data_IF_143436710564
#
_entry.id   IF_143436710564
#
_cell.length_a   1.000
_cell.length_b   1.000
_cell.length_c   1.000
_cell.angle_alpha   90.00
_cell.angle_beta   90.00
_cell.angle_gamma   90.00
#
_symmetry.space_group_name_H-M   'P 1'
#
loop_
_entity.id
_entity.type
_entity.pdbx_description
1 polymer ?
#
# COMPACT_ATOMS: atom_id res chain seq x y z
N UNK A 1 0.02 -4.87 -10.61
CA UNK A 1 -0.23 -5.78 -9.57
C UNK A 1 1.18 -6.29 -9.22
N UNK A 2 1.46 -6.75 -7.81
CA UNK A 2 2.96 -7.22 -7.30
C UNK A 2 2.39 -8.53 -6.90
N UNK A 3 2.76 -9.52 -7.72
CA UNK A 3 2.60 -11.05 -7.28
C UNK A 3 3.88 -11.65 -6.48
N UNK A 4 4.78 -11.49 -7.35
CA UNK A 4 6.03 -11.60 -6.57
C UNK A 4 7.31 -10.07 -6.61
N UNK A 5 7.76 -9.55 -5.63
CA UNK A 5 8.36 -8.18 -5.47
C UNK A 5 9.57 -8.28 -6.66
N UNK A 6 9.80 -7.47 -6.87
CA UNK A 6 11.21 -7.70 -8.08
C UNK A 6 12.08 -7.28 -7.63
N UNK A 7 12.56 -6.31 -6.90
CA UNK A 7 13.20 -5.15 -6.11
C UNK A 7 13.06 -4.87 -4.49
N UNK A 8 13.91 -4.60 -4.33
CA UNK A 8 13.86 -3.81 -2.67
C UNK A 8 12.49 -3.04 -2.31
N UNK A 9 12.30 -1.71 -3.78
CA UNK A 9 11.34 -0.99 -3.27
C UNK A 9 9.95 -1.71 -3.09
N UNK A 10 9.83 -3.37 -3.65
CA UNK A 10 8.28 -3.44 -4.07
C UNK A 10 8.58 -4.67 -3.16
N UNK A 11 9.56 -5.16 -2.32
CA UNK A 11 9.60 -6.36 -1.46
C UNK A 11 9.41 -5.35 -0.29
N UNK A 12 10.16 -3.99 0.58
CA UNK A 12 9.90 -2.83 1.24
C UNK A 12 7.89 -2.60 1.22
N UNK A 13 7.35 -2.60 0.31
CA UNK A 13 6.51 -1.87 0.26
C UNK A 13 5.23 -3.36 0.50
N UNK A 14 5.23 -4.43 -0.05
CA UNK A 14 4.68 -5.66 0.40
C UNK A 14 4.91 -6.08 1.38
N UNK A 15 6.12 -6.07 2.49
CA UNK A 15 6.56 -6.15 3.82
C UNK A 15 5.39 -4.99 4.46
N UNK A 16 5.23 -3.82 4.46
CA UNK A 16 4.31 -2.62 4.73
C UNK A 16 3.70 -3.08 4.86
N UNK A 17 2.92 -3.15 4.17
CA UNK A 17 1.24 -3.08 3.37
C UNK A 17 1.39 -4.54 4.73
N UNK A 18 1.54 -5.62 4.67
CA UNK A 18 1.47 -6.98 5.17
C UNK A 18 1.55 -6.53 7.17
N UNK A 19 2.46 -5.72 7.54
CA UNK A 19 2.70 -5.27 8.47
C UNK A 19 1.54 -5.06 9.13
N UNK A 20 1.04 -3.62 8.16
CA UNK A 20 -0.15 -2.43 8.74
C UNK A 20 -1.13 -3.51 8.91
N UNK A 21 -1.59 -4.35 7.77
CA UNK A 21 -2.47 -5.20 7.62
C UNK A 21 -2.92 -5.83 8.75
N UNK A 22 -1.70 -6.26 9.16
CA UNK A 22 -1.38 -7.40 10.48
C UNK A 22 -2.59 -6.72 11.42
N UNK A 23 -1.48 -5.61 12.08
CA UNK A 23 -1.37 -4.58 13.21
C UNK A 23 -3.01 -4.25 13.05
N UNK A 24 -3.58 -3.39 11.66
CA UNK A 24 -4.92 -3.53 11.74
C UNK A 24 -6.09 -4.61 11.75
N UNK A 25 -5.55 -5.41 11.75
CA UNK A 25 -6.50 -7.11 11.55
C UNK A 25 -7.38 -7.06 10.85
N UNK A 26 -7.12 -6.80 9.58
CA UNK A 26 -7.55 -6.92 7.94
C UNK A 26 -6.87 -8.27 7.49
N UNK A 27 -7.67 -8.73 6.28
CA UNK A 27 -6.86 -9.23 5.08
C UNK A 27 -5.47 -8.57 4.55
N UNK A 28 -4.90 -9.14 3.96
CA UNK A 28 -3.25 -9.10 3.40
C UNK A 28 -4.40 -8.09 2.56
N UNK A 29 -4.51 -6.34 2.11
CA UNK A 29 -4.97 -6.16 0.81
C UNK A 29 -3.65 -6.54 -0.55
N UNK A 30 -4.28 -6.43 -1.61
CA UNK A 30 -3.33 -6.58 -2.91
C UNK A 30 -2.72 -5.49 -2.89
N UNK A 31 -1.68 -5.20 -3.80
CA UNK A 31 -0.73 -4.11 -3.77
C UNK A 31 -0.38 -4.15 -5.08
N UNK A 32 -0.53 -2.97 -5.36
CA UNK A 32 0.07 -2.37 -6.99
C UNK A 32 0.46 -1.26 -6.98
N UNK A 33 1.81 -1.10 -7.93
CA UNK A 33 2.71 0.29 -8.50
C UNK A 33 1.84 0.64 -9.56
N UNK A 34 1.60 1.56 -9.97
CA UNK A 34 0.78 2.57 -10.98
C UNK A 34 2.26 4.12 -11.36
N UNK A 35 1.99 3.71 -12.47
CA UNK A 35 2.80 4.79 -13.46
C UNK A 35 1.98 6.23 -13.08
N UNK A 36 2.47 7.20 -12.49
CA UNK A 36 1.97 8.60 -12.40
C UNK A 36 3.38 9.46 -11.56
N UNK A 37 3.33 10.71 -12.48
CA UNK A 37 4.53 11.69 -11.64
C UNK A 37 4.00 12.00 -10.37
N UNK A 38 2.89 11.96 -10.18
CA UNK A 38 2.10 12.57 -8.60
C UNK A 38 2.30 11.82 -8.24
N UNK A 39 2.51 12.49 -6.45
CA UNK A 39 2.61 11.93 -5.44
C UNK A 39 0.95 11.62 -4.66
N UNK A 40 0.98 10.55 -5.58
CA UNK A 40 -0.61 9.81 -4.15
C UNK A 40 -0.61 8.45 -4.07
N UNK A 41 -1.14 7.75 -3.92
CA UNK A 41 -1.73 6.68 -2.75
C UNK A 41 -3.38 6.33 -2.35
N UNK A 42 -3.60 4.80 -2.99
CA UNK A 42 -5.12 4.90 -2.51
C UNK A 42 -5.40 3.73 -2.05
N UNK A 43 -6.54 3.54 -1.26
CA UNK A 43 -6.91 2.11 -0.79
C UNK A 43 -8.39 1.82 -1.81
N UNK A 44 -8.99 0.75 -2.03
CA UNK A 44 -10.23 0.59 -1.67
C UNK A 44 -10.50 -0.84 -1.74
N UNK A 45 -11.29 -1.23 -1.32
CA UNK A 45 -12.07 -2.32 -0.70
C UNK A 45 -13.43 -2.69 -0.67
N UNK A 46 -14.64 -2.80 -1.52
CA UNK A 46 -15.67 -3.14 -1.57
C UNK A 46 -15.69 -4.56 -0.20
N UNK A 47 -15.50 -5.21 0.45
CA UNK A 47 -14.66 -6.00 1.50
C UNK A 47 -13.35 -6.21 1.98
N UNK A 48 -13.68 -6.65 3.30
CA UNK A 48 -12.28 -6.74 4.33
C UNK A 48 -11.22 -7.73 3.66
N UNK A 49 -12.21 -8.86 2.65
CA UNK A 49 -11.31 -9.79 2.17
C UNK A 49 -10.74 -9.97 0.44
N UNK A 50 -11.16 -8.58 0.34
CA UNK A 50 -11.20 -8.07 -1.50
C UNK A 50 -10.48 -6.34 -1.28
N UNK A 51 -9.47 -5.98 -0.27
CA UNK A 51 -9.16 -4.83 -0.65
C UNK A 51 -7.56 -4.85 -1.33
N UNK A 52 -7.58 -3.64 -1.76
CA UNK A 52 -6.24 -3.15 -2.91
C UNK A 52 -5.84 -1.86 -2.48
N UNK A 53 -4.44 -1.66 -2.22
CA UNK A 53 -3.34 -0.55 -2.00
C UNK A 53 -2.95 -0.26 -3.36
N UNK A 54 -2.73 1.19 -3.95
CA UNK A 54 -2.34 1.05 -4.86
C UNK A 54 -1.59 2.26 -5.01
N UNK A 55 -0.46 2.18 -4.92
CA UNK A 55 1.01 3.70 -4.80
C UNK A 55 1.71 4.23 -6.39
N UNK A 56 1.58 5.56 -6.25
CA UNK A 56 1.84 5.86 -7.64
C UNK A 56 3.65 6.08 -7.50
N UNK A 57 3.93 5.59 -9.09
CA UNK A 57 5.59 6.12 -8.54
C UNK A 57 6.25 7.30 -8.94
N UNK A 58 5.36 8.25 -8.51
CA UNK A 58 5.72 9.50 -8.09
C UNK A 58 5.81 9.57 -6.25
N UNK A 59 5.13 8.69 -5.63
CA UNK A 59 4.78 8.85 -4.57
C UNK A 59 6.48 7.86 -3.87
N UNK A 60 6.75 6.82 -4.46
CA UNK A 60 8.01 6.15 -4.30
C UNK A 60 9.47 6.57 -4.59
N UNK A 61 8.83 7.63 -5.51
CA UNK A 61 10.49 8.64 -6.02
C UNK A 61 10.41 10.05 -5.25
N UNK A 62 9.61 10.28 -4.37
CA UNK A 62 10.03 11.30 -3.63
C UNK A 62 9.81 11.48 -2.47
N UNK A 63 9.14 10.36 -1.65
CA UNK A 63 8.57 10.38 -0.17
C UNK A 63 9.87 9.23 0.45
N UNK A 64 10.41 10.28 1.56
CA UNK A 64 11.02 8.92 2.03
C UNK A 64 10.38 7.60 2.60
N UNK A 65 11.05 6.33 3.18
CA UNK A 65 10.49 5.20 3.51
C UNK A 65 9.31 5.70 4.63
N UNK A 66 9.58 6.16 5.76
CA UNK A 66 9.00 6.46 6.61
C UNK A 66 7.77 7.62 6.24
N UNK A 67 7.54 8.39 5.44
CA UNK A 67 6.68 9.30 4.73
C UNK A 67 5.55 8.34 3.97
N UNK A 68 6.29 7.53 3.89
CA UNK A 68 5.46 6.45 2.55
C UNK A 68 5.03 5.45 3.40
N UNK A 69 5.12 5.08 4.41
CA UNK A 69 4.95 4.28 5.40
C UNK A 69 3.59 5.03 6.49
N UNK A 70 3.77 6.08 6.81
CA UNK A 70 2.45 6.98 7.23
C UNK A 70 1.08 7.13 6.17
N UNK A 71 1.49 7.42 5.10
CA UNK A 71 0.51 7.13 4.18
C UNK A 71 -0.15 5.58 4.09
N UNK A 72 0.82 5.03 4.23
CA UNK A 72 0.33 3.55 3.41
C UNK A 72 -0.46 2.86 4.67
N UNK A 73 -0.27 3.66 5.88
CA UNK A 73 -1.46 3.29 7.24
C UNK A 73 -2.26 3.73 7.57
N UNK A 74 -2.50 4.94 6.83
CA UNK A 74 -3.53 5.78 6.64
C UNK A 74 -4.63 5.53 5.88
N UNK A 75 -4.01 4.92 4.44
CA UNK A 75 -4.78 4.37 3.88
C UNK A 75 -5.29 3.35 4.09
N UNK A 76 -4.77 1.70 5.28
CA UNK A 76 -5.09 0.83 5.88
C UNK A 76 -6.38 1.23 6.54
N UNK A 77 -6.08 1.93 7.28
CA UNK A 77 -7.24 2.31 8.26
C UNK A 77 -8.64 2.75 7.37
N UNK A 78 -8.65 3.38 6.22
CA UNK A 78 -9.95 3.41 5.79
C UNK A 78 -10.35 1.91 5.18
N UNK A 79 -9.68 1.26 4.81
CA UNK A 79 -9.80 -0.50 4.33
C UNK A 79 -10.89 -1.16 5.93
N UNK A 80 -9.75 -1.23 6.73
CA UNK A 80 -10.26 -1.63 8.30
C UNK A 80 -11.03 -0.88 8.52
N UNK A 81 -11.98 0.52 8.30
CA UNK A 81 -13.35 0.90 8.73
C UNK A 81 -14.28 0.92 7.59
N UNK A 82 -14.08 0.35 6.72
CA UNK A 82 -14.96 -0.23 5.53
C UNK A 82 -15.96 1.18 5.42
#
# INVERSE_FOLDING_TARGET
MIEQPRNERERWLVNTVATQARQAGIAMPQVAIYHAPDINAFATGARRDASLVAVSTGLLQNMSPDEAEAVIAHEISHIANG
#
